data_IF_759796524627
#
_entry.id   IF_759796524627
#
_cell.length_a   1.000
_cell.length_b   1.000
_cell.length_c   1.000
_cell.angle_alpha   90.00
_cell.angle_beta   90.00
_cell.angle_gamma   90.00
#
_symmetry.space_group_name_H-M   'P 1'
#
loop_
_entity.id
_entity.type
_entity.pdbx_description
1 polymer ?
#
# COMPACT_ATOMS: atom_id res chain seq x y z
N UNK A 1 26.37 0.10 6.66
CA UNK A 1 25.34 0.30 6.06
C UNK A 1 24.48 0.57 5.89
N UNK A 2 23.59 1.54 5.65
CA UNK A 2 22.26 1.78 6.18
C UNK A 2 21.10 0.43 5.77
N UNK A 3 20.42 -0.12 7.22
CA UNK A 3 19.69 -0.80 7.23
C UNK A 3 18.43 -0.24 6.04
N UNK A 4 18.50 -1.44 5.07
CA UNK A 4 16.81 -1.05 4.51
C UNK A 4 15.58 -1.08 5.57
N UNK A 5 14.68 -0.13 5.31
CA UNK A 5 13.39 0.25 5.77
C UNK A 5 12.68 -1.03 5.88
N UNK A 6 12.57 -1.88 7.09
CA UNK A 6 11.71 -2.61 7.45
C UNK A 6 10.26 -2.24 8.24
N UNK A 7 9.13 -2.74 7.11
CA UNK A 7 7.82 -2.16 7.99
C UNK A 7 7.34 -3.13 9.23
N UNK A 8 6.90 -2.81 10.35
CA UNK A 8 6.56 -3.91 11.44
C UNK A 8 5.49 -4.68 10.38
N UNK A 9 5.28 -6.08 10.96
CA UNK A 9 4.63 -7.66 10.26
C UNK A 9 3.31 -7.36 11.77
N UNK A 10 2.23 -7.36 11.27
CA UNK A 10 0.84 -8.37 12.26
C UNK A 10 1.65 -8.64 13.80
N UNK A 11 2.24 -9.39 13.77
CA UNK A 11 2.76 -9.96 15.50
C UNK A 11 3.52 -8.71 15.99
N UNK A 12 4.43 -7.85 15.25
CA UNK A 12 5.40 -6.51 15.95
C UNK A 12 4.30 -5.81 16.76
N UNK A 13 3.11 -5.91 15.33
CA UNK A 13 1.85 -4.76 15.73
C UNK A 13 1.30 -5.04 16.99
N UNK A 14 0.95 -6.90 17.03
CA UNK A 14 0.76 -7.10 18.31
C UNK A 14 1.03 -6.99 19.33
N UNK A 15 2.22 -7.24 19.03
CA UNK A 15 2.91 -7.18 20.74
C UNK A 15 2.90 -5.81 21.16
N UNK A 16 3.61 -4.37 19.74
CA UNK A 16 3.18 -3.25 20.26
C UNK A 16 1.80 -2.54 20.87
N UNK A 17 0.56 -3.26 20.74
CA UNK A 17 -0.35 -2.98 20.93
C UNK A 17 -0.54 -3.63 22.32
N UNK A 18 -0.09 -4.91 22.91
CA UNK A 18 -0.30 -5.27 24.31
C UNK A 18 0.49 -4.54 25.28
N UNK A 19 1.54 -4.21 24.86
CA UNK A 19 2.96 -3.45 25.81
C UNK A 19 2.35 -2.16 25.67
N UNK A 20 1.16 -1.25 24.42
CA UNK A 20 0.81 -0.09 24.92
C UNK A 20 -0.37 -0.01 26.35
N UNK A 21 -0.83 -1.18 25.89
CA UNK A 21 -2.22 -1.47 26.79
C UNK A 21 -1.25 -1.72 28.27
N UNK A 22 -0.65 -2.12 28.50
CA UNK A 22 0.38 -2.33 29.71
C UNK A 22 1.21 -1.43 29.83
N UNK A 23 0.68 -0.14 29.44
CA UNK A 23 1.81 1.18 29.80
C UNK A 23 3.03 1.27 29.52
N UNK A 24 3.89 0.23 28.95
CA UNK A 24 5.20 0.41 28.73
C UNK A 24 5.27 1.28 28.00
N UNK A 25 6.97 1.70 28.18
CA UNK A 25 7.44 2.90 27.63
C UNK A 25 8.19 2.74 26.14
N UNK A 26 7.95 3.20 25.42
CA UNK A 26 8.36 2.82 24.28
C UNK A 26 9.77 2.57 23.81
N UNK A 27 10.59 2.78 24.83
CA UNK A 27 12.05 2.69 24.11
C UNK A 27 12.39 0.96 24.70
N UNK A 28 11.02 0.73 25.97
CA UNK A 28 10.87 -0.71 26.17
C UNK A 28 10.68 -1.61 25.33
N UNK A 29 9.37 -1.23 24.39
CA UNK A 29 8.81 -1.77 23.40
C UNK A 29 9.68 -1.97 22.10
N UNK A 30 10.93 -0.82 21.64
CA UNK A 30 11.86 -1.06 20.69
C UNK A 30 12.81 -2.02 21.19
N UNK A 31 13.51 -2.00 22.68
CA UNK A 31 14.25 -2.95 22.89
C UNK A 31 13.44 -4.36 22.90
N UNK A 32 12.25 -4.79 22.79
CA UNK A 32 12.28 -5.79 22.81
C UNK A 32 11.84 -6.35 20.90
N UNK A 33 11.25 -5.49 20.46
CA UNK A 33 11.11 -5.93 19.01
C UNK A 33 12.22 -5.53 18.32
N UNK A 34 13.55 -5.05 19.22
CA UNK A 34 14.96 -4.67 18.51
C UNK A 34 14.71 -3.88 17.11
N UNK A 35 13.73 -2.77 17.81
CA UNK A 35 13.67 -1.63 16.44
C UNK A 35 13.67 -0.71 16.98
N UNK A 36 14.43 0.43 16.27
CA UNK A 36 14.74 1.50 16.72
C UNK A 36 13.64 2.38 16.91
N UNK A 37 13.67 2.82 18.34
CA UNK A 37 12.65 3.78 19.22
C UNK A 37 11.67 4.78 18.22
N UNK A 38 12.51 5.34 17.11
CA UNK A 38 12.18 6.48 16.15
C UNK A 38 11.09 5.57 14.99
N UNK A 39 11.13 4.19 14.89
CA UNK A 39 10.66 3.27 14.08
C UNK A 39 9.19 3.27 15.20
N UNK A 40 8.82 2.63 16.45
CA UNK A 40 8.07 2.71 16.90
C UNK A 40 6.79 4.21 17.24
N UNK A 41 7.67 5.18 17.34
CA UNK A 41 7.02 6.62 17.45
C UNK A 41 6.38 6.99 15.64
N UNK A 42 7.23 6.73 14.95
CA UNK A 42 6.55 6.62 13.77
C UNK A 42 5.77 5.98 13.21
N UNK A 43 5.17 4.48 14.14
CA UNK A 43 4.42 3.53 13.70
C UNK A 43 3.06 4.12 14.68
N UNK A 44 3.30 4.38 15.80
CA UNK A 44 2.23 4.89 16.87
C UNK A 44 1.18 6.21 15.95
N UNK A 45 2.19 7.20 15.37
CA UNK A 45 1.73 8.38 15.15
C UNK A 45 0.72 8.29 13.63
N UNK A 46 1.12 7.07 12.80
CA UNK A 46 0.46 6.62 11.26
C UNK A 46 -0.59 5.98 11.80
N UNK A 47 -0.74 5.32 12.68
CA UNK A 47 -1.71 3.95 13.00
C UNK A 47 -2.52 3.73 14.14
N UNK A 48 -2.22 5.74 14.87
CA UNK A 48 -3.43 5.13 15.87
C UNK A 48 -4.85 5.83 15.11
N UNK A 49 -6.02 5.08 15.46
CA UNK A 49 -6.99 5.21 15.75
C UNK A 49 -7.96 6.32 16.21
N UNK A 50 -8.64 7.04 15.78
CA UNK A 50 -9.38 8.52 16.12
C UNK A 50 -10.41 8.52 16.23
N UNK A 51 -11.66 8.55 16.69
CA UNK A 51 -12.80 8.82 16.64
C UNK A 51 -13.32 9.32 17.26
N UNK A 52 -14.04 10.65 16.44
CA UNK A 52 -15.36 11.87 17.74
C UNK A 52 -16.15 11.27 18.38
N UNK A 53 -17.39 10.50 17.61
CA UNK A 53 -18.22 10.16 17.97
C UNK A 53 -17.77 8.90 19.29
N UNK A 54 -16.60 8.04 18.94
CA UNK A 54 -16.60 7.13 20.47
C UNK A 54 -15.49 7.50 20.69
N UNK A 55 -14.88 8.14 21.47
CA UNK A 55 -13.65 8.20 22.52
C UNK A 55 -12.93 7.12 22.95
N UNK A 56 -13.83 6.35 23.41
CA UNK A 56 -13.63 4.97 24.28
C UNK A 56 -12.91 4.03 23.10
N UNK A 57 -12.78 4.04 22.07
CA UNK A 57 -12.19 3.23 20.86
C UNK A 57 -11.06 3.79 20.77
N UNK A 58 -10.60 5.29 20.55
CA UNK A 58 -9.17 6.14 20.70
C UNK A 58 -8.10 5.04 20.73
N UNK A 59 -7.36 4.77 20.15
CA UNK A 59 -6.21 4.06 20.62
C UNK A 59 -5.05 3.41 19.65
N UNK A 60 -4.30 2.83 19.79
CA UNK A 60 -3.32 1.91 18.97
C UNK A 60 -3.96 0.27 18.84
N UNK A 61 -4.52 -0.21 17.91
CA UNK A 61 -5.41 -1.25 17.46
C UNK A 61 -4.40 -2.26 16.36
N UNK A 62 -3.93 -3.27 16.51
CA UNK A 62 -2.88 -3.63 16.01
C UNK A 62 -3.52 -4.14 14.20
N UNK A 63 -4.69 -4.93 14.14
CA UNK A 63 -5.84 -4.92 12.71
C UNK A 63 -5.98 -3.71 12.39
N UNK A 64 -6.33 -2.94 12.95
CA UNK A 64 -6.59 -1.33 12.52
C UNK A 64 -5.81 -0.91 11.52
N UNK A 65 -4.25 -0.73 12.52
CA UNK A 65 -3.13 -0.56 12.12
C UNK A 65 -2.21 -1.26 10.75
N UNK A 66 -2.68 -2.68 10.86
CA UNK A 66 -2.33 -3.30 9.41
C UNK A 66 -3.30 -2.79 8.69
N UNK A 67 -4.42 -2.62 8.73
CA UNK A 67 -5.59 -2.30 7.65
C UNK A 67 -5.09 -0.48 7.12
N UNK A 68 -4.80 0.49 8.39
CA UNK A 68 -4.22 1.38 7.57
C UNK A 68 -3.00 1.58 7.04
N UNK A 69 -1.92 0.40 7.30
CA UNK A 69 -1.05 0.26 6.24
C UNK A 69 -0.58 -0.01 5.07
N UNK A 70 -1.94 -1.06 4.76
CA UNK A 70 -2.41 -1.61 3.83
C UNK A 70 -3.27 -0.27 2.79
N UNK A 71 -4.24 0.10 3.55
CA UNK A 71 -5.07 1.12 2.51
C UNK A 71 -3.93 2.26 2.39
N UNK A 72 -3.28 2.40 2.92
CA UNK A 72 -1.76 3.36 2.43
C UNK A 72 -1.15 2.76 1.14
N UNK A 73 -0.61 1.27 1.36
CA UNK A 73 -0.25 0.76 0.12
C UNK A 73 -1.09 0.87 -1.17
N UNK A 74 -2.76 0.22 -1.02
CA UNK A 74 -3.55 0.60 -1.83
C UNK A 74 -3.81 1.64 -2.51
N UNK A 75 -3.68 3.29 -1.72
CA UNK A 75 -3.34 4.31 -1.92
C UNK A 75 -2.50 4.78 -2.94
N UNK A 76 -1.43 4.07 -2.64
CA UNK A 76 -0.57 4.00 -4.21
C UNK A 76 -0.24 3.56 -5.45
N UNK A 77 -1.74 3.01 -5.51
CA UNK A 77 -2.28 1.59 -6.92
C UNK A 77 -2.91 3.27 -7.73
N UNK A 78 -1.99 4.62 -8.18
CA UNK A 78 -2.46 5.65 -8.78
C UNK A 78 -3.63 5.47 -9.89
N UNK A 79 -3.68 3.98 -10.38
CA UNK A 79 -4.84 3.53 -11.78
C UNK A 79 -6.05 3.64 -10.41
N UNK A 80 -6.14 2.88 -9.48
CA UNK A 80 -7.19 3.00 -8.56
C UNK A 80 -7.99 4.15 -8.47
N UNK A 81 -6.82 5.41 -8.24
CA UNK A 81 -7.58 6.45 -7.60
C UNK A 81 -8.24 7.24 -9.33
N UNK A 82 -7.33 6.95 -10.35
CA UNK A 82 -7.83 7.89 -11.40
C UNK A 82 -8.71 7.16 -12.12
N UNK A 83 -9.58 6.79 -12.72
CA UNK A 83 -10.63 6.32 -13.09
C UNK A 83 -10.36 6.91 -14.70
N UNK A 84 -10.31 7.72 -15.07
CA UNK A 84 -9.16 8.41 -16.96
C UNK A 84 -8.50 7.52 -17.30
N UNK A 85 -7.32 7.76 -16.05
CA UNK A 85 -5.57 7.07 -16.41
C UNK A 85 -5.89 5.70 -16.75
N UNK A 86 -7.15 4.78 -15.64
CA UNK A 86 -6.97 3.23 -15.60
C UNK A 86 -7.53 2.95 -17.39
N UNK A 87 -8.70 3.39 -17.28
CA UNK A 87 -9.31 3.68 -18.54
C UNK A 87 -8.39 3.55 -20.15
N UNK A 88 -7.62 4.56 -19.72
CA UNK A 88 -6.70 4.81 -20.70
C UNK A 88 -5.42 3.96 -21.44
N UNK A 89 -5.01 3.35 -20.37
CA UNK A 89 -4.20 2.14 -19.80
C UNK A 89 -4.93 1.08 -20.38
N UNK A 90 -5.91 0.79 -20.07
CA UNK A 90 -6.75 -0.73 -20.47
C UNK A 90 -7.27 -0.49 -22.44
N UNK A 91 -7.62 0.72 -22.94
CA UNK A 91 -7.60 1.17 -24.20
C UNK A 91 -6.06 0.80 -25.43
N UNK A 92 -5.34 1.40 -24.46
CA UNK A 92 -3.76 0.92 -24.81
C UNK A 92 -3.23 -0.86 -25.17
N UNK A 93 -3.64 -1.06 -23.61
CA UNK A 93 -3.35 -2.73 -23.65
C UNK A 93 -4.01 -3.66 -24.41
N UNK A 94 -5.82 -3.04 -24.81
CA UNK A 94 -6.56 -3.99 -25.89
C UNK A 94 -6.17 -3.75 -27.23
N UNK A 95 -5.72 -2.45 -27.46
CA UNK A 95 -4.76 -2.31 -29.18
C UNK A 95 -3.52 -2.87 -29.26
N UNK A 96 -3.03 -3.44 -27.65
CA UNK A 96 -1.99 -4.80 -28.17
C UNK A 96 -0.45 -3.91 -27.87
N UNK A 97 -0.61 -2.40 -27.15
CA UNK A 97 0.87 -1.64 -26.23
C UNK A 97 0.95 -2.77 -25.52
N UNK A 98 2.89 -2.81 -25.32
CA UNK A 98 3.49 -2.95 -24.23
C UNK A 98 3.18 -2.45 -22.71
N UNK A 99 3.42 -3.25 -21.99
CA UNK A 99 3.26 -2.37 -20.63
C UNK A 99 4.42 -1.25 -20.33
N UNK A 100 5.29 -1.43 -20.72
CA UNK A 100 6.86 -0.30 -21.39
C UNK A 100 5.96 1.12 -22.19
N UNK A 101 5.49 0.50 -23.12
CA UNK A 101 5.39 1.49 -23.96
C UNK A 101 4.31 2.53 -23.86
N UNK A 102 3.26 1.79 -22.91
CA UNK A 102 2.02 2.57 -22.63
C UNK A 102 2.96 3.23 -21.09
N UNK A 103 3.86 2.61 -20.08
CA UNK A 103 4.00 3.57 -19.43
C UNK A 103 5.09 4.46 -19.75
N UNK A 104 6.09 4.48 -20.47
CA UNK A 104 6.61 5.35 -21.41
C UNK A 104 5.69 6.85 -22.36
N UNK A 105 4.98 6.32 -22.75
CA UNK A 105 3.87 6.90 -23.49
C UNK A 105 3.35 8.36 -22.23
N UNK A 106 2.36 7.77 -21.40
CA UNK A 106 1.80 8.44 -20.32
C UNK A 106 2.68 9.23 -19.17
N UNK A 107 4.35 8.74 -19.16
CA UNK A 107 4.91 9.76 -18.48
C UNK A 107 5.74 11.42 -19.44
N UNK A 108 5.34 11.20 -20.89
CA UNK A 108 5.51 12.05 -21.90
C UNK A 108 3.97 13.30 -21.77
N UNK A 109 2.87 12.61 -22.07
CA UNK A 109 1.82 13.08 -22.05
C UNK A 109 1.23 13.74 -21.30
N UNK A 110 0.85 13.09 -19.41
CA UNK A 110 0.60 13.42 -18.46
C UNK A 110 1.27 14.16 -17.60
N UNK A 111 2.92 14.73 -17.93
CA UNK A 111 3.93 15.53 -17.00
C UNK A 111 3.60 14.34 -15.97
N UNK A 112 3.86 13.07 -16.14
CA UNK A 112 3.93 12.23 -14.69
C UNK A 112 5.11 12.11 -14.19
N UNK A 113 6.29 12.87 -14.15
CA UNK A 113 7.51 12.76 -13.55
C UNK A 113 6.86 12.53 -12.11
N UNK A 114 6.27 12.56 -11.45
CA UNK A 114 5.59 12.42 -10.27
C UNK A 114 5.29 10.60 -9.74
N UNK A 115 5.69 10.00 -11.19
CA UNK A 115 4.50 8.53 -10.99
C UNK A 115 5.88 7.19 -10.90
N UNK A 116 6.43 7.10 -9.73
CA UNK A 116 7.31 6.09 -9.83
C UNK A 116 7.08 4.72 -10.44
N UNK A 117 7.94 4.16 -10.09
CA UNK A 117 8.51 2.83 -10.74
C UNK A 117 7.05 1.47 -10.56
N UNK A 118 5.89 2.02 -9.73
CA UNK A 118 4.48 1.71 -9.00
C UNK A 118 3.73 1.52 -10.13
N UNK A 119 3.75 2.63 -11.48
CA UNK A 119 2.77 3.15 -12.37
C UNK A 119 3.05 1.67 -13.23
N UNK A 120 4.21 1.26 -13.60
CA UNK A 120 4.52 -0.04 -14.26
C UNK A 120 4.11 -1.14 -13.65
N UNK A 121 4.69 -1.74 -12.67
CA UNK A 121 3.97 -2.65 -11.93
C UNK A 121 2.32 -3.03 -11.84
N UNK A 122 1.33 -1.61 -11.72
CA UNK A 122 0.21 -1.71 -11.70
C UNK A 122 -0.23 -2.49 -12.89
N UNK A 123 0.33 -1.33 -14.11
CA UNK A 123 -0.16 -1.97 -15.54
C UNK A 123 0.62 -3.32 -15.84
N UNK A 124 1.47 -3.61 -15.45
CA UNK A 124 1.19 -5.03 -15.80
C UNK A 124 0.40 -6.60 -14.90
N UNK A 125 0.44 -5.89 -13.95
CA UNK A 125 -0.69 -6.59 -13.32
C UNK A 125 -1.96 -6.44 -13.73
N UNK A 126 -2.64 -5.18 -14.18
CA UNK A 126 -3.95 -5.13 -15.09
C UNK A 126 -3.80 -6.46 -16.68
N UNK A 127 -2.59 -6.05 -17.34
CA UNK A 127 -2.11 -7.06 -18.39
C UNK A 127 -3.06 -8.53 -17.90
N UNK A 128 -2.35 -8.86 -16.69
CA UNK A 128 -2.19 -10.01 -16.39
C UNK A 128 -4.20 -10.14 -16.11
N UNK A 129 -4.59 -9.54 -15.26
CA UNK A 129 -5.74 -9.35 -15.04
C UNK A 129 -6.93 -9.82 -16.50
N UNK A 130 -6.47 -9.04 -17.42
CA UNK A 130 -7.11 -9.18 -18.70
C UNK A 130 -7.16 -10.20 -19.74
N UNK A 131 -5.60 -10.53 -19.45
CA UNK A 131 -5.54 -12.03 -20.07
C UNK A 131 -6.63 -12.98 -19.53
N UNK A 132 -6.28 -13.44 -18.84
CA UNK A 132 -6.81 -14.24 -17.60
C UNK A 132 -8.57 -14.03 -17.78
N UNK A 133 -8.93 -13.29 -18.27
CA UNK A 133 -10.37 -12.91 -19.13
C UNK A 133 -10.46 -12.90 -19.70
N UNK A 134 -9.91 -12.72 -20.56
CA UNK A 134 -10.04 -13.02 -22.20
C UNK A 134 -9.90 -14.79 -22.52
N UNK A 135 -9.34 -15.25 -21.73
CA UNK A 135 -9.11 -16.79 -21.62
C UNK A 135 -10.23 -16.89 -21.12
N UNK A 136 -10.68 -17.00 -20.52
CA UNK A 136 -12.42 -17.71 -19.49
C UNK A 136 -13.50 -17.57 -20.45
N UNK A 137 -13.36 -16.05 -21.80
CA UNK A 137 -14.53 -16.00 -22.34
C UNK A 137 -14.35 -16.85 -23.87
N UNK A 138 -12.96 -17.24 -23.74
CA UNK A 138 -12.68 -17.82 -25.01
C UNK A 138 -13.14 -19.69 -25.07
N UNK A 139 -13.37 -20.53 -23.71
CA UNK A 139 -13.65 -21.94 -23.46
C UNK A 139 -15.36 -21.78 -23.15
N UNK A 140 -16.04 -21.09 -23.30
CA UNK A 140 -17.57 -20.66 -23.33
C UNK A 140 -18.21 -20.57 -24.93
N UNK A 141 -17.31 -20.65 -25.55
CA UNK A 141 -18.31 -20.48 -27.21
C UNK A 141 -17.58 -22.06 -27.46
#
# INVERSE_FOLDING_TARGET
MRRPYRKLNLDERRILATMLQAKATKTKIAEVLGRDRSTIYREIKRNRWHDEEVPQADGYWHVTAQTLADGRHLKRRKLEQHEDLRNEVIGKLITGWSPEQIAGRLRIELDLSRFSSGLFRAIFAMKETQIGTKIQRRVQT
#
